data_IF_536187762819
#
_entry.id   IF_536187762819
#
_cell.length_a   1.000
_cell.length_b   1.000
_cell.length_c   1.000
_cell.angle_alpha   90.00
_cell.angle_beta   90.00
_cell.angle_gamma   90.00
#
_symmetry.space_group_name_H-M   'P 1'
#
loop_
_entity.id
_entity.type
_entity.pdbx_description
1 polymer ?
#
# COMPACT_ATOMS: atom_id res chain seq x y z
N UNK A 1 -1.55 -7.05 -9.35
CA UNK A 1 -0.58 -6.88 -10.22
C UNK A 1 0.58 -6.04 -11.28
N UNK A 2 1.85 -6.41 -11.54
CA UNK A 2 2.34 -5.68 -12.47
C UNK A 2 1.81 -6.57 -13.68
N UNK A 3 1.40 -7.88 -13.78
CA UNK A 3 1.07 -8.73 -14.85
C UNK A 3 -0.29 -8.22 -15.82
N UNK A 4 -1.02 -7.42 -15.81
CA UNK A 4 -2.81 -6.65 -16.10
C UNK A 4 -2.10 -5.60 -16.72
N UNK A 5 -1.28 -5.14 -17.38
CA UNK A 5 -1.26 -3.99 -18.26
C UNK A 5 -2.58 -4.20 -19.59
N UNK A 6 -2.50 -4.85 -20.38
CA UNK A 6 -3.40 -5.00 -21.24
C UNK A 6 -5.09 -4.80 -20.56
N UNK A 7 -5.13 -5.79 -19.96
CA UNK A 7 -6.80 -5.69 -19.06
C UNK A 7 -6.75 -4.24 -18.48
N UNK A 8 -5.73 -3.21 -17.89
CA UNK A 8 -6.30 -2.19 -17.43
C UNK A 8 -5.93 -1.15 -18.12
N UNK A 9 -5.61 -1.05 -19.61
CA UNK A 9 -5.41 -0.39 -20.59
C UNK A 9 -7.04 -0.59 -20.97
N UNK A 10 -7.63 -1.98 -21.29
CA UNK A 10 -8.76 -1.73 -21.71
C UNK A 10 -9.89 -1.29 -20.43
N UNK A 11 -9.44 -1.52 -19.36
CA UNK A 11 -10.82 -1.24 -18.65
C UNK A 11 -10.74 0.25 -18.55
N UNK A 12 -9.27 1.48 -18.89
CA UNK A 12 -9.60 2.62 -18.75
C UNK A 12 -10.32 3.45 -20.22
N UNK A 13 -10.57 2.21 -20.62
CA UNK A 13 -10.51 2.69 -22.29
C UNK A 13 -12.32 2.59 -22.09
N UNK A 14 -13.62 1.99 -21.80
CA UNK A 14 -14.10 1.30 -21.48
C UNK A 14 -14.84 1.12 -20.26
N UNK A 15 -14.46 1.93 -18.97
CA UNK A 15 -14.94 2.51 -18.54
C UNK A 15 -14.92 3.79 -17.91
N UNK A 16 -15.81 4.67 -17.13
CA UNK A 16 -15.93 6.46 -16.65
C UNK A 16 -14.40 5.91 -15.36
N UNK A 17 -14.80 4.88 -14.85
CA UNK A 17 -13.58 4.48 -13.60
C UNK A 17 -13.05 3.53 -14.00
N UNK A 18 -11.69 2.66 -13.90
CA UNK A 18 -10.74 1.51 -13.84
C UNK A 18 -10.14 1.34 -12.40
N UNK A 19 -10.95 0.44 -11.42
CA UNK A 19 -10.19 -0.22 -10.48
C UNK A 19 -9.79 -1.15 -10.12
N UNK A 20 -8.39 -1.38 -9.86
CA UNK A 20 -7.27 -2.57 -9.98
C UNK A 20 -6.69 -2.60 -8.49
N UNK A 21 -6.69 -4.31 -8.75
CA UNK A 21 -5.65 -4.52 -7.17
C UNK A 21 -4.11 -5.02 -6.97
N UNK A 22 -3.95 -4.49 -6.25
CA UNK A 22 -2.64 -4.22 -6.42
C UNK A 22 -1.54 -5.30 -5.75
N UNK A 23 -2.12 -6.37 -4.94
CA UNK A 23 -2.18 -7.37 -4.11
C UNK A 23 -1.49 -7.27 -3.18
N UNK A 24 -0.71 -8.45 -2.21
CA UNK A 24 -0.34 -7.93 -0.99
C UNK A 24 -0.39 -7.04 -0.20
N UNK A 25 0.84 -6.52 0.44
CA UNK A 25 0.84 -5.66 1.18
C UNK A 25 0.99 -4.32 0.48
N UNK A 26 0.50 -3.13 1.00
CA UNK A 26 0.95 -1.94 0.10
C UNK A 26 2.46 -1.58 -0.06
N UNK A 27 3.25 -1.65 1.34
CA UNK A 27 4.59 -2.23 0.71
C UNK A 27 5.59 -3.13 0.05
N UNK A 28 4.68 -3.69 -0.85
CA UNK A 28 5.09 -4.54 -1.73
C UNK A 28 4.06 -4.63 -2.93
N UNK A 29 2.81 -5.11 -3.09
CA UNK A 29 1.76 -4.70 -3.89
C UNK A 29 2.07 -3.65 -4.69
N UNK A 30 1.83 -2.23 -3.84
CA UNK A 30 1.70 -1.37 -4.00
C UNK A 30 2.65 -0.57 -4.65
N UNK A 31 3.90 -0.92 -4.54
CA UNK A 31 5.57 -0.32 -4.95
C UNK A 31 5.10 -0.85 -5.94
N UNK A 32 5.55 -2.37 -6.21
CA UNK A 32 5.38 -2.88 -7.41
C UNK A 32 4.39 -2.32 -8.75
N UNK A 33 3.22 -2.18 -8.40
CA UNK A 33 2.38 -1.60 -9.12
C UNK A 33 2.69 -0.37 -9.26
N UNK A 34 3.10 0.61 -8.27
CA UNK A 34 3.60 1.99 -9.21
C UNK A 34 4.90 1.99 -9.77
N UNK A 35 5.72 1.76 -9.39
CA UNK A 35 7.29 1.61 -9.21
C UNK A 35 7.63 0.54 -10.75
N UNK A 36 6.80 -0.29 -10.91
CA UNK A 36 7.44 -1.13 -12.30
C UNK A 36 5.72 -0.91 -13.64
N UNK A 37 4.61 -1.28 -12.70
CA UNK A 37 3.92 -1.68 -13.88
C UNK A 37 3.65 0.17 -14.27
N UNK A 38 3.18 0.92 -13.43
CA UNK A 38 2.75 2.32 -13.97
C UNK A 38 3.70 2.49 -14.99
N UNK A 39 4.85 3.02 -14.21
CA UNK A 39 6.35 3.24 -15.17
C UNK A 39 6.20 2.38 -16.44
N UNK A 40 5.98 1.35 -16.35
CA UNK A 40 6.10 0.30 -18.41
C UNK A 40 4.80 0.70 -18.82
N UNK A 41 3.52 0.84 -17.73
CA UNK A 41 2.37 0.95 -19.20
C UNK A 41 2.07 2.48 -19.45
N UNK A 42 2.73 3.48 -18.68
CA UNK A 42 2.33 5.00 -19.11
C UNK A 42 1.20 5.09 -17.99
N UNK A 43 1.31 4.32 -16.79
CA UNK A 43 -0.26 4.80 -16.35
C UNK A 43 0.29 5.76 -15.11
N UNK A 44 -1.34 6.31 -14.55
CA UNK A 44 -1.02 7.35 -13.51
C UNK A 44 -2.34 7.37 -12.47
N UNK A 45 -2.14 6.68 -11.87
CA UNK A 45 -3.30 6.58 -10.68
C UNK A 45 -3.75 7.81 -10.57
N UNK A 46 -5.48 8.32 -10.21
CA UNK A 46 -5.67 9.41 -9.35
C UNK A 46 -5.73 9.51 -8.22
N UNK A 47 -6.30 7.75 -7.44
CA UNK A 47 -6.28 8.01 -5.86
C UNK A 47 -5.99 6.96 -5.63
N UNK A 48 -5.69 6.28 -4.60
CA UNK A 48 -5.18 4.84 -3.72
C UNK A 48 -6.45 4.45 -2.72
N UNK A 49 -6.66 3.39 -2.83
CA UNK A 49 -7.89 2.71 -1.28
C UNK A 49 -6.77 1.93 -0.63
N UNK A 50 -6.45 2.61 0.75
CA UNK A 50 -5.75 1.30 1.71
C UNK A 50 -6.70 0.96 2.13
N UNK A 51 -6.68 -0.53 2.56
CA UNK A 51 -7.34 -1.54 2.80
C UNK A 51 -6.94 -1.87 4.21
N UNK A 52 -7.64 -1.60 5.50
CA UNK A 52 -7.37 -2.10 6.78
C UNK A 52 -8.12 -2.49 7.33
N UNK A 53 -8.05 -3.41 8.23
CA UNK A 53 -8.79 -3.98 9.56
C UNK A 53 -8.49 -3.75 10.95
N UNK A 54 -9.47 -3.60 12.19
CA UNK A 54 -9.06 -3.61 13.09
C UNK A 54 -8.20 -4.66 13.58
N UNK A 55 -9.10 -5.76 13.44
CA UNK A 55 -7.51 -7.10 13.84
C UNK A 55 -6.46 -7.10 13.15
N UNK A 56 -6.19 -6.60 12.05
CA UNK A 56 -4.89 -6.49 11.70
C UNK A 56 -4.30 -5.86 12.23
N UNK A 57 -4.49 -4.56 12.46
CA UNK A 57 -4.03 -3.56 13.42
C UNK A 57 -3.89 -3.70 14.97
N UNK A 58 -4.49 -4.64 15.68
CA UNK A 58 -4.37 -4.96 16.97
C UNK A 58 -3.65 -6.61 17.04
N UNK A 59 -3.41 -7.63 15.80
CA UNK A 59 -2.66 -8.34 15.81
C UNK A 59 -0.98 -7.75 15.58
N UNK A 60 -1.06 -6.76 14.56
CA UNK A 60 0.04 -5.64 14.53
C UNK A 60 1.28 -5.09 15.89
N UNK A 61 0.16 -4.89 16.48
CA UNK A 61 0.06 -4.12 18.00
C UNK A 61 0.14 -5.46 19.32
N UNK A 62 0.51 -7.05 18.48
CA UNK A 62 0.99 -7.66 19.77
C UNK A 62 -0.53 -8.54 19.87
N UNK A 63 -1.76 -8.35 19.92
CA UNK A 63 -2.91 -8.79 20.48
C UNK A 63 -2.70 -10.67 20.05
N UNK A 64 -3.40 -11.74 20.50
CA UNK A 64 -3.52 -13.03 20.18
C UNK A 64 -4.30 -12.76 19.04
N UNK A 65 -4.26 -14.41 18.43
CA UNK A 65 -5.34 -14.85 17.58
C UNK A 65 -6.52 -14.84 17.82
N UNK A 66 -6.56 -15.22 18.81
CA UNK A 66 -7.99 -15.79 19.74
C UNK A 66 -8.30 -14.86 20.44
N UNK A 67 -7.64 -13.61 20.55
CA UNK A 67 -8.46 -12.35 20.89
C UNK A 67 -8.96 -10.80 20.32
N UNK A 68 -8.55 -11.35 18.86
CA UNK A 68 -8.76 -10.17 17.97
C UNK A 68 -10.42 -9.55 17.88
N UNK A 69 -11.40 -10.46 18.40
CA UNK A 69 -12.56 -10.49 18.26
C UNK A 69 -13.14 -9.31 19.76
N UNK A 70 -12.06 -9.50 20.55
CA UNK A 70 -12.17 -8.12 21.89
C UNK A 70 -11.84 -6.83 21.38
N UNK A 71 -12.41 -5.84 22.22
CA UNK A 71 -12.20 -4.74 22.28
C UNK A 71 -10.54 -4.67 22.93
N UNK A 72 -9.27 -3.90 22.19
CA UNK A 72 -8.16 -4.10 22.95
C UNK A 72 -7.66 -2.51 22.11
N UNK A 73 -8.08 -1.56 22.56
CA UNK A 73 -7.72 -0.12 22.44
C UNK A 73 -6.06 -0.03 22.32
N UNK A 74 -5.33 -0.47 23.11
CA UNK A 74 -3.92 -0.32 23.87
C UNK A 74 -2.94 -0.83 22.59
N UNK A 75 -3.70 -2.53 21.98
CA UNK A 75 -2.91 -3.40 20.67
C UNK A 75 -3.03 -2.49 19.89
N UNK A 76 -4.48 -2.01 19.51
CA UNK A 76 -4.84 -1.25 18.20
C UNK A 76 -3.77 -0.13 18.36
N UNK A 77 -3.48 0.66 19.31
CA UNK A 77 -2.52 2.15 19.20
C UNK A 77 -1.35 1.66 19.04
N UNK A 78 -0.68 0.16 19.52
CA UNK A 78 0.70 -0.28 19.02
C UNK A 78 0.67 -0.47 18.24
N UNK A 79 -0.49 -0.91 17.13
CA UNK A 79 -0.58 -1.64 15.90
C UNK A 79 -0.61 -0.44 14.17
N UNK A 80 -1.19 0.39 15.06
CA UNK A 80 -1.12 1.63 13.78
C UNK A 80 -0.11 2.16 13.27
N UNK A 81 0.75 2.39 13.24
CA UNK A 81 2.42 2.99 13.08
C UNK A 81 2.27 1.91 11.71
N UNK A 82 2.07 1.21 11.43
CA UNK A 82 2.00 0.05 10.46
C UNK A 82 0.98 0.80 9.68
N UNK A 83 -0.46 1.32 9.86
CA UNK A 83 -1.28 1.66 8.70
C UNK A 83 -0.50 2.95 8.22
N UNK A 84 -0.29 3.73 9.30
CA UNK A 84 0.20 4.88 9.16
C UNK A 84 1.43 5.24 8.62
N UNK A 85 1.92 4.22 8.32
CA UNK A 85 3.17 3.96 7.33
C UNK A 85 2.89 3.49 5.87
N UNK A 86 1.74 2.98 5.60
CA UNK A 86 1.26 2.75 4.46
C UNK A 86 0.38 4.18 3.68
N UNK A 87 0.02 4.95 4.53
CA UNK A 87 -0.59 5.86 4.21
C UNK A 87 0.47 6.90 3.73
N UNK A 88 1.63 6.87 4.22
CA UNK A 88 2.63 8.08 4.31
C UNK A 88 3.27 7.76 2.99
N UNK A 89 3.63 6.30 2.73
CA UNK A 89 4.19 5.86 1.50
C UNK A 89 3.56 6.19 0.26
N UNK A 90 2.01 6.06 0.41
CA UNK A 90 1.18 6.72 -0.87
C UNK A 90 1.53 8.32 -1.24
N UNK A 91 0.98 8.99 0.15
CA UNK A 91 1.02 10.43 0.14
C UNK A 91 2.40 11.15 0.29
N UNK A 92 2.89 10.31 0.04
CA UNK A 92 4.57 11.52 0.71
C UNK A 92 5.45 10.97 -0.15
N UNK A 93 5.58 9.76 -0.47
CA UNK A 93 6.41 9.30 -1.29
C UNK A 93 6.25 8.87 -2.51
N UNK A 94 4.53 8.38 -3.01
CA UNK A 94 4.21 8.39 -4.65
C UNK A 94 3.42 9.51 -5.12
N UNK A 95 2.77 10.55 -3.85
CA UNK A 95 2.40 11.79 -4.49
C UNK A 95 0.93 11.33 -4.63
N UNK A 96 -0.01 10.58 -4.24
CA UNK A 96 -1.06 10.25 -4.46
C UNK A 96 -2.34 10.21 -3.57
N UNK A 97 -3.22 11.10 -3.94
CA UNK A 97 -4.18 11.12 -2.80
C UNK A 97 -5.01 9.76 -2.45
N UNK A 98 -5.24 9.31 -1.27
CA UNK A 98 -5.81 8.53 -1.10
C UNK A 98 -7.40 8.52 0.01
N UNK A 99 -7.25 7.47 0.50
CA UNK A 99 -8.24 7.27 1.84
C UNK A 99 -8.42 5.72 2.43
N UNK A 100 -8.07 5.50 3.50
CA UNK A 100 -8.29 4.65 4.38
C UNK A 100 -10.15 3.88 4.41
N UNK A 101 -9.77 2.66 3.92
CA UNK A 101 -10.93 2.07 3.88
C UNK A 101 -10.88 0.91 4.86
N UNK A 102 -11.51 1.06 5.92
CA UNK A 102 -11.67 0.00 7.25
C UNK A 102 -12.75 -1.00 6.60
N UNK A 103 -12.21 -2.22 6.25
CA UNK A 103 -13.03 -3.00 6.07
C UNK A 103 -13.45 -3.82 7.63
N UNK A 104 -15.09 -3.20 7.81
CA UNK A 104 -15.06 -3.07 9.36
C UNK A 104 -15.67 -5.09 9.61
N UNK A 105 -15.57 -5.23 10.79
CA UNK A 105 -16.20 -6.50 11.14
C UNK A 105 -17.33 -6.66 12.46
N UNK A 106 -17.90 -7.45 12.43
CA UNK A 106 -19.44 -7.32 13.76
C UNK A 106 -18.89 -6.93 14.99
N UNK A 107 -17.22 -7.91 15.24
CA UNK A 107 -16.69 -7.16 16.88
C UNK A 107 -15.90 -6.02 16.79
N UNK A 108 -15.99 -5.53 15.77
CA UNK A 108 -14.91 -3.88 16.16
C UNK A 108 -15.91 -3.12 16.38
N UNK A 109 -15.83 -2.20 17.80
CA UNK A 109 -16.24 -1.40 18.34
C UNK A 109 -16.23 0.07 17.75
N UNK A 110 -17.08 1.07 18.29
CA UNK A 110 -17.08 2.20 18.03
C UNK A 110 -15.74 2.59 18.26
N UNK A 111 -15.23 2.56 19.56
CA UNK A 111 -14.17 3.16 20.24
C UNK A 111 -13.02 2.51 19.34
N UNK A 112 -12.76 1.53 18.76
CA UNK A 112 -11.43 1.28 17.95
C UNK A 112 -11.57 1.85 16.56
N UNK A 113 -12.70 1.80 15.74
CA UNK A 113 -13.02 2.22 14.49
C UNK A 113 -13.05 4.09 14.37
N UNK A 114 -13.48 5.05 15.74
CA UNK A 114 -13.01 6.04 15.97
C UNK A 114 -11.49 6.23 16.11
N UNK A 115 -11.06 5.27 16.50
CA UNK A 115 -9.15 5.99 17.01
C UNK A 115 -8.61 5.39 15.81
N UNK A 116 -8.85 4.97 14.93
CA UNK A 116 -8.19 4.73 13.52
C UNK A 116 -8.34 6.10 12.66
N UNK A 117 -10.00 5.82 12.63
CA UNK A 117 -10.24 7.48 11.98
C UNK A 117 -9.40 8.71 12.64
N UNK A 118 -9.17 8.78 14.00
CA UNK A 118 -8.80 9.98 14.63
C UNK A 118 -6.94 10.15 14.06
N UNK A 119 -6.47 8.90 14.29
CA UNK A 119 -4.76 8.72 13.91
C UNK A 119 -4.62 8.98 12.51
N UNK A 120 -5.53 8.53 10.88
CA UNK A 120 -5.59 8.89 10.19
C UNK A 120 -5.87 10.47 9.58
N UNK A 121 -6.42 11.29 10.21
CA UNK A 121 -6.97 12.49 10.05
C UNK A 121 -5.57 13.07 10.31
N UNK A 122 -4.85 12.96 11.65
CA UNK A 122 -4.36 13.62 11.87
C UNK A 122 -2.94 13.89 11.11
N UNK A 123 -2.70 12.46 9.69
CA UNK A 123 -2.40 12.57 8.82
C UNK A 123 -2.63 13.39 7.48
N UNK A 124 -4.25 13.84 7.80
CA UNK A 124 -5.25 14.49 6.69
C UNK A 124 -5.64 13.44 5.48
N UNK A 125 -5.74 12.08 6.18
CA UNK A 125 -6.40 10.87 5.32
C UNK A 125 -7.92 10.83 6.10
N UNK A 126 -8.78 11.09 5.24
CA UNK A 126 -10.10 10.00 5.13
C UNK A 126 -10.31 8.91 5.59
N UNK A 127 -10.94 7.85 5.95
CA UNK A 127 -11.48 7.34 6.68
C UNK A 127 -13.13 6.78 5.95
N UNK A 128 -13.12 5.81 5.29
CA UNK A 128 -14.68 4.98 5.27
C UNK A 128 -14.37 3.72 5.81
N UNK A 129 -15.63 4.16 6.12
CA UNK A 129 -16.30 2.30 6.77
C UNK A 129 -16.91 1.01 5.55
N UNK A 130 -16.53 0.32 5.12
CA UNK A 130 -17.18 -0.44 4.25
C UNK A 130 -17.53 -1.84 4.83
N UNK A 131 -18.77 -1.94 4.34
CA UNK A 131 -19.71 -3.01 5.42
C UNK A 131 -20.23 -3.84 3.96
N UNK A 132 -19.55 -3.64 2.80
CA UNK A 132 -19.89 -4.24 1.56
C UNK A 132 -20.83 -5.69 1.58
N UNK A 133 -19.75 -6.72 2.50
CA UNK A 133 -20.00 -7.79 2.89
C UNK A 133 -21.35 -7.73 3.97
N UNK A 134 -21.64 -7.01 4.07
CA UNK A 134 -23.32 -7.38 5.18
C UNK A 134 -23.99 -6.63 4.23
N UNK A 135 -24.05 -5.63 3.53
CA UNK A 135 -24.80 -4.41 2.55
C UNK A 135 -24.47 -4.73 1.52
N UNK A 136 -24.03 -5.42 0.84
CA UNK A 136 -23.72 -5.35 -0.39
C UNK A 136 -22.75 -3.87 -1.08
N UNK A 137 -23.72 -3.25 -2.16
CA UNK A 137 -22.94 -2.17 -2.71
C UNK A 137 -23.48 -0.93 -1.83
N UNK A 138 -24.43 -0.96 -1.10
CA UNK A 138 -24.87 0.01 -0.04
C UNK A 138 -23.90 0.15 1.18
N UNK A 139 -23.31 -0.94 1.46
CA UNK A 139 -22.28 -1.00 2.47
C UNK A 139 -20.86 0.08 1.75
N UNK A 140 -20.46 0.15 0.73
CA UNK A 140 -19.62 0.77 0.02
C UNK A 140 -20.13 2.57 -0.30
N UNK A 141 -20.85 2.47 -0.64
CA UNK A 141 -21.17 4.39 -0.53
C UNK A 141 -20.53 5.04 -0.63
N UNK A 142 -19.94 5.32 0.58
CA UNK A 142 -19.29 6.38 1.55
C UNK A 142 -17.87 6.17 0.62
N UNK A 143 -17.31 5.15 0.72
CA UNK A 143 -15.81 5.00 0.40
C UNK A 143 -16.17 5.26 -1.34
N UNK A 144 -17.28 5.09 -2.01
CA UNK A 144 -17.33 5.23 -3.75
C UNK A 144 -17.56 6.67 -3.60
N UNK A 145 -18.09 7.27 -2.99
CA UNK A 145 -17.80 8.87 -2.97
C UNK A 145 -16.45 9.69 -2.72
N UNK A 146 -16.09 9.52 -1.67
CA UNK A 146 -14.62 10.00 -1.56
C UNK A 146 -13.99 9.80 -2.60
N UNK A 147 -13.95 7.70 -2.89
CA UNK A 147 -13.05 8.23 -4.00
C UNK A 147 -13.05 8.60 -5.31
N UNK A 148 -14.12 9.09 -5.82
CA UNK A 148 -14.76 9.93 -6.93
C UNK A 148 -14.18 11.08 -6.47
N UNK A 149 -14.43 11.78 -4.98
CA UNK A 149 -13.75 13.00 -4.84
C UNK A 149 -12.44 13.31 -4.87
N UNK A 150 -11.66 12.18 -4.57
CA UNK A 150 -10.54 11.95 -4.58
C UNK A 150 -9.39 12.25 -6.47
N UNK A 151 -10.59 11.34 -6.83
CA UNK A 151 -9.84 11.49 -8.21
C UNK A 151 -10.19 12.54 -8.99
N UNK A 152 -11.10 13.42 -8.70
CA UNK A 152 -10.96 15.02 -9.19
C UNK A 152 -10.16 16.03 -8.67
N UNK A 153 -8.96 14.68 -7.56
CA UNK A 153 -8.08 16.42 -7.24
C UNK A 153 -6.77 16.40 -7.50
N UNK A 154 -5.83 17.31 -7.85
CA UNK A 154 -4.57 16.96 -8.43
C UNK A 154 -3.69 16.43 -7.85
N UNK A 155 -2.96 15.22 -8.36
CA UNK A 155 -2.04 14.26 -8.25
C UNK A 155 -0.78 14.61 -8.33
N UNK A 156 0.05 14.53 -7.48
CA UNK A 156 1.65 14.70 -8.03
C UNK A 156 2.95 13.65 -7.90
N UNK A 157 1.96 12.90 -8.87
CA UNK A 157 2.56 11.01 -8.83
C UNK A 157 3.91 11.32 -9.03
N UNK A 158 4.45 10.56 -8.50
CA UNK A 158 5.90 10.14 -9.14
C UNK A 158 6.59 8.59 -8.79
N UNK A 159 7.35 8.17 -9.19
CA UNK A 159 8.49 7.00 -9.06
C UNK A 159 9.06 7.16 -7.45
N UNK A 160 9.28 6.46 -6.41
CA UNK A 160 10.10 6.25 -5.47
C UNK A 160 11.71 6.12 -5.84
N UNK A 161 12.01 6.09 -7.03
CA UNK A 161 13.02 5.60 -7.64
C UNK A 161 13.65 6.29 -8.64
N UNK A 162 14.54 6.68 -9.21
CA UNK A 162 14.92 6.82 -10.96
C UNK A 162 15.62 5.62 -11.32
N UNK A 163 15.77 5.27 -12.46
CA UNK A 163 15.96 4.46 -13.48
C UNK A 163 17.39 3.86 -13.68
N UNK A 164 18.31 5.18 -13.68
CA UNK A 164 19.37 5.62 -13.95
C UNK A 164 20.72 5.22 -12.91
N UNK A 165 19.96 4.88 -11.84
CA UNK A 165 20.87 4.61 -10.65
C UNK A 165 21.49 3.17 -10.54
N UNK A 166 22.30 2.62 -9.86
CA UNK A 166 22.92 1.23 -9.63
C UNK A 166 22.07 0.60 -9.07
N UNK A 167 21.77 -1.02 -9.37
CA UNK A 167 21.13 -1.61 -8.84
C UNK A 167 20.75 -1.53 -7.27
N UNK A 168 22.04 -1.30 -6.22
CA UNK A 168 22.31 -1.37 -4.75
C UNK A 168 21.37 0.08 -4.88
N UNK A 169 21.55 1.19 -4.88
CA UNK A 169 20.90 2.53 -5.09
C UNK A 169 19.45 2.63 -5.26
N UNK A 170 19.19 1.89 -5.83
CA UNK A 170 17.64 1.28 -6.05
C UNK A 170 16.90 0.73 -5.07
N UNK A 171 17.79 -0.18 -4.17
CA UNK A 171 17.49 -1.30 -3.60
C UNK A 171 17.47 -0.64 -2.41
N UNK A 172 18.23 0.45 -1.92
CA UNK A 172 18.85 1.42 -0.70
C UNK A 172 17.46 1.60 -0.60
N UNK A 173 16.98 2.96 -2.02
CA UNK A 173 15.54 3.87 -1.82
C UNK A 173 14.66 2.51 -1.37
N UNK A 174 14.40 1.80 -1.73
CA UNK A 174 13.13 1.36 -1.71
C UNK A 174 12.69 0.76 -0.05
N UNK A 175 14.11 0.34 0.45
CA UNK A 175 14.46 -0.07 1.68
C UNK A 175 14.03 1.53 2.78
N UNK A 176 14.78 2.29 2.73
CA UNK A 176 14.73 3.37 3.16
C UNK A 176 13.71 4.20 3.03
N UNK A 177 13.00 4.38 2.14
CA UNK A 177 11.85 5.46 1.64
C UNK A 177 10.65 4.87 1.70
N UNK A 178 10.28 3.06 1.53
CA UNK A 178 9.14 2.24 1.82
C UNK A 178 9.32 1.75 3.03
N UNK A 179 10.08 1.18 3.38
CA UNK A 179 10.36 0.61 4.86
C UNK A 179 11.10 1.40 5.58
N UNK A 180 11.03 2.49 5.65
CA UNK A 180 11.89 2.88 7.05
C UNK A 180 12.87 2.19 7.20
N UNK A 181 13.67 1.89 6.64
CA UNK A 181 15.02 1.09 6.92
C UNK A 181 15.89 2.12 7.29
N UNK A 182 17.20 1.53 8.12
CA UNK A 182 18.59 2.01 7.75
C UNK A 182 19.46 2.30 6.54
N UNK A 183 18.89 0.98 6.22
CA UNK A 183 20.06 0.84 4.65
C UNK A 183 19.48 -0.64 4.27
N UNK A 184 20.49 -1.10 3.61
CA UNK A 184 20.45 -2.16 2.83
C UNK A 184 21.56 -3.18 2.98
N UNK A 185 22.13 -3.89 3.32
CA UNK A 185 23.18 -5.23 3.84
C UNK A 185 23.38 -5.74 2.31
N UNK A 186 23.86 -6.32 1.61
CA UNK A 186 23.49 -7.03 0.37
C UNK A 186 24.83 -7.98 1.01
N UNK A 187 24.83 -9.38 0.75
CA UNK A 187 25.98 -10.74 0.76
C UNK A 187 26.97 -10.18 -0.44
N UNK A 188 27.85 -10.77 0.02
CA UNK A 188 29.00 -11.02 -0.98
C UNK A 188 28.28 -11.59 -2.67
N UNK A 189 27.64 -12.47 -2.22
CA UNK A 189 27.05 -13.18 -3.56
C UNK A 189 25.33 -12.38 -4.37
N UNK A 190 25.41 -11.35 -3.39
CA UNK A 190 24.07 -10.66 -3.99
C UNK A 190 24.89 -9.24 -5.29
N UNK A 191 25.24 -8.98 -3.99
CA UNK A 191 26.76 -7.70 -4.75
C UNK A 191 27.42 -8.56 -6.14
N UNK A 192 27.86 -9.81 -6.10
CA UNK A 192 27.85 -10.42 -7.27
C UNK A 192 26.78 -10.45 -8.56
N UNK A 193 25.88 -11.14 -8.24
CA UNK A 193 25.07 -11.33 -9.08
C UNK A 193 24.40 -9.63 -9.55
N UNK A 194 23.86 -8.47 -8.55
CA UNK A 194 24.21 -6.87 -9.22
C UNK A 194 25.19 -6.84 -10.35
N UNK A 195 26.59 -6.99 -9.84
CA UNK A 195 27.02 -6.73 -10.98
C UNK A 195 27.00 -7.30 -12.51
N UNK A 196 27.12 -8.71 -12.26
CA UNK A 196 26.60 -9.28 -13.23
C UNK A 196 25.52 -8.92 -13.92
N UNK A 197 24.12 -8.75 -13.59
CA UNK A 197 22.91 -8.29 -14.20
C UNK A 197 22.99 -7.06 -14.92
N UNK A 198 24.00 -6.25 -14.04
CA UNK A 198 24.40 -4.52 -14.66
C UNK A 198 25.56 -4.96 -16.12
N UNK A 199 26.24 -5.77 -15.78
CA UNK A 199 27.40 -6.05 -16.94
C UNK A 199 26.49 -6.62 -18.50
N UNK A 200 25.17 -7.50 -17.77
CA UNK A 200 24.22 -8.21 -19.07
C UNK A 200 23.23 -6.73 -19.44
N UNK A 201 23.24 -5.55 -19.21
CA UNK A 201 22.43 -4.41 -19.68
C UNK A 201 20.98 -4.49 -18.46
N UNK A 202 21.04 -4.94 -17.51
CA UNK A 202 19.72 -5.44 -16.58
C UNK A 202 19.66 -3.81 -15.98
N UNK A 203 21.11 -2.70 -15.51
CA UNK A 203 21.04 -2.05 -14.75
C UNK A 203 19.97 -0.90 -14.59
N UNK A 204 19.66 -0.75 -15.29
CA UNK A 204 18.48 0.42 -15.70
C UNK A 204 17.04 -0.44 -15.55
N UNK A 205 17.12 -1.16 -15.26
CA UNK A 205 15.84 -1.87 -15.22
C UNK A 205 14.74 -1.96 -13.55
N UNK A 206 13.62 -1.98 -13.50
CA UNK A 206 12.88 -1.64 -12.18
C UNK A 206 13.10 -2.88 -11.10
N UNK A 207 13.61 -2.69 -10.20
CA UNK A 207 13.59 -3.52 -8.75
C UNK A 207 12.12 -4.18 -8.77
N UNK A 208 11.98 -5.61 -8.71
CA UNK A 208 11.12 -6.50 -7.97
C UNK A 208 11.54 -6.98 -7.07
N UNK A 209 11.41 -6.30 -5.82
CA UNK A 209 10.94 -6.98 -4.79
C UNK A 209 10.26 -8.17 -4.27
N UNK A 210 11.29 -9.45 -4.24
CA UNK A 210 9.97 -10.51 -3.64
C UNK A 210 9.50 -10.36 -2.43
N UNK A 211 8.49 -11.20 -2.37
CA UNK A 211 7.47 -11.65 -1.19
C UNK A 211 8.96 -12.13 0.12
N UNK A 212 8.45 -11.18 1.30
CA UNK A 212 9.20 -11.37 2.74
C UNK A 212 8.13 -11.34 3.20
N UNK A 213 8.78 -12.83 4.56
CA UNK A 213 8.06 -12.90 5.85
C UNK A 213 8.24 -11.43 6.47
N UNK A 214 9.30 -10.56 6.93
CA UNK A 214 9.47 -9.53 7.08
C UNK A 214 8.70 -8.45 6.83
N UNK A 215 7.79 -8.24 5.93
CA UNK A 215 7.17 -7.14 5.12
C UNK A 215 6.39 -6.27 6.42
N UNK A 216 5.89 -5.21 6.07
CA UNK A 216 5.29 -4.20 7.22
C UNK A 216 3.44 -5.22 7.28
N UNK A 217 3.72 -5.60 6.59
CA UNK A 217 2.10 -6.50 6.21
C UNK A 217 2.33 -7.71 6.63
N UNK A 218 1.17 -8.30 7.43
CA UNK A 218 1.07 -9.59 8.32
C UNK A 218 -0.03 -10.39 6.71
N UNK A 219 0.50 -11.05 6.08
CA UNK A 219 -0.46 -11.63 4.89
C UNK A 219 -1.33 -12.35 5.99
N UNK A 220 -0.83 -13.54 6.39
CA UNK A 220 -1.41 -14.60 7.08
C UNK A 220 -1.93 -14.60 8.19
N UNK A 221 -3.17 -13.51 8.45
CA UNK A 221 -4.04 -13.47 9.56
C UNK A 221 -5.22 -14.13 9.47
#
# INVERSE_FOLDING_TARGET
GCNSVTATRMALKLGDYAITEAGFGADLGAEKFLDIKCRMAGLKPDAVVVVATVRALKHHGGAARAELGREDLAALERGLPNLLQHVDNIKNVFGLPCVVAINAFPTDTAAELKLVEEKCRELGVSVALSEVWAKGGAGGTALAEEVVRLCEQPSDFRYSYALGGSIEEKLETICRRIYHADGVVLTPAAQKQARRLTELGFGELPICMAKTQYSLSLIHI
#
